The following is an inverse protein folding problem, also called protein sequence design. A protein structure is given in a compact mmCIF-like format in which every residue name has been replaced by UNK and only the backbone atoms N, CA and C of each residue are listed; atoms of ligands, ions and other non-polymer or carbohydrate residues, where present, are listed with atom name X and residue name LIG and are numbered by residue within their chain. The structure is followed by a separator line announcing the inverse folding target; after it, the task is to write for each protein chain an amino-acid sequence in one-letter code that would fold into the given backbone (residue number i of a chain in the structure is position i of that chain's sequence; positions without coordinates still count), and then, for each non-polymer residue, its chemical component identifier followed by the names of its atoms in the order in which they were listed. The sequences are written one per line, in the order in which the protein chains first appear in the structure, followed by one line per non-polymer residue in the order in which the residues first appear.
data_IF_539740598219
#
_entry.id   IF_539740598219
#
_cell.length_a   1.000
_cell.length_b   1.000
_cell.length_c   1.000
_cell.angle_alpha   90.00
_cell.angle_beta   90.00
_cell.angle_gamma   90.00
#
_symmetry.space_group_name_H-M   'P 1'
#
loop_
_entity.id
_entity.type
_entity.pdbx_description
1 polymer ?
#
# COMPACT_ATOMS: atom_id res chain seq x y z
N UNK A 1 0.45 2.96 -20.36
CA UNK A 1 0.95 1.03 -19.93
C UNK A 1 2.19 1.51 -19.45
N UNK A 2 2.07 2.00 -18.20
CA UNK A 2 2.70 2.10 -17.14
C UNK A 2 3.56 1.17 -16.26
N UNK A 3 5.27 0.55 -16.65
CA UNK A 3 5.45 -0.48 -16.37
C UNK A 3 5.13 -0.92 -14.44
N UNK A 4 4.64 -1.80 -14.64
CA UNK A 4 4.48 -2.10 -13.27
C UNK A 4 5.58 -3.06 -12.90
N UNK A 5 6.89 -3.19 -13.19
CA UNK A 5 7.27 -4.17 -12.94
C UNK A 5 8.14 -3.48 -11.70
N UNK A 6 7.39 -3.92 -10.05
CA UNK A 6 7.91 -3.87 -9.17
C UNK A 6 9.35 -4.11 -9.04
N UNK A 7 9.89 -3.47 -8.22
CA UNK A 7 11.72 -3.65 -8.07
C UNK A 7 11.67 -5.17 -7.67
N UNK A 8 13.07 -5.59 -8.31
CA UNK A 8 13.34 -6.98 -8.58
C UNK A 8 13.53 -7.43 -6.78
N UNK A 9 12.71 -8.21 -6.26
CA UNK A 9 12.51 -8.60 -4.83
C UNK A 9 13.71 -8.82 -4.27
N UNK A 10 14.52 -7.80 -3.90
CA UNK A 10 15.87 -7.77 -2.90
C UNK A 10 15.53 -8.03 -1.62
N UNK A 11 16.05 -8.96 -0.81
CA UNK A 11 15.53 -9.39 0.40
C UNK A 11 16.40 -7.93 1.19
N UNK A 12 17.04 -6.81 0.90
CA UNK A 12 17.45 -5.05 1.28
C UNK A 12 16.56 -4.48 1.15
N UNK A 13 14.98 -4.51 -0.01
CA UNK A 13 14.57 -4.15 -0.47
C UNK A 13 13.05 -4.09 0.75
N UNK A 14 12.74 -5.42 0.95
CA UNK A 14 12.08 -5.90 1.63
C UNK A 14 11.98 -5.68 3.32
N UNK A 15 13.58 -5.76 4.13
CA UNK A 15 14.02 -4.96 5.32
C UNK A 15 13.86 -3.54 5.14
N UNK A 16 13.55 -3.20 4.60
CA UNK A 16 13.50 -1.43 4.11
C UNK A 16 12.16 -1.16 4.21
N UNK A 17 11.29 -2.61 3.89
CA UNK A 17 9.98 -1.98 4.26
C UNK A 17 9.37 -2.30 5.73
N UNK A 18 10.30 -3.51 6.73
CA UNK A 18 10.05 -3.56 7.53
C UNK A 18 9.82 -2.79 8.75
N UNK A 19 9.36 -1.83 8.57
CA UNK A 19 9.19 -0.80 9.55
C UNK A 19 8.01 0.16 9.62
N UNK A 20 7.12 0.09 10.78
CA UNK A 20 5.85 0.87 10.58
C UNK A 20 5.80 2.24 9.89
N UNK A 21 6.77 2.93 10.32
CA UNK A 21 6.86 4.03 10.07
C UNK A 21 6.62 4.04 8.31
N UNK A 22 7.52 3.09 7.95
CA UNK A 22 8.00 3.63 6.24
C UNK A 22 7.12 2.85 5.65
N UNK A 23 6.13 1.77 6.14
CA UNK A 23 4.91 1.49 5.14
C UNK A 23 3.95 2.59 5.51
N UNK A 24 3.66 2.84 6.24
CA UNK A 24 2.61 4.47 7.12
C UNK A 24 3.05 5.92 5.61
N UNK A 25 4.46 5.92 5.88
CA UNK A 25 4.41 7.05 5.02
C UNK A 25 4.61 6.72 3.42
N UNK A 26 4.77 5.10 3.12
CA UNK A 26 4.83 4.91 1.80
C UNK A 26 3.25 5.10 1.75
N UNK A 27 2.24 4.35 2.64
CA UNK A 27 0.75 4.67 2.21
C UNK A 27 0.12 5.92 2.54
N UNK A 28 0.91 6.94 3.04
CA UNK A 28 0.12 8.10 2.52
C UNK A 28 0.88 9.23 1.61
N UNK A 29 1.98 8.80 1.06
CA UNK A 29 2.48 9.28 -0.16
C UNK A 29 1.93 8.71 -1.45
N UNK A 30 1.28 7.21 -1.62
CA UNK A 30 -0.09 6.59 -2.64
C UNK A 30 -1.54 7.50 -2.26
N UNK A 31 -1.57 7.49 -0.84
CA UNK A 31 -3.32 8.55 -0.42
C UNK A 31 -3.26 10.24 -0.98
N UNK A 32 -2.50 10.29 -0.82
CA UNK A 32 -1.83 12.00 -0.66
C UNK A 32 -1.17 12.46 -2.06
N UNK A 33 -0.73 11.92 -2.80
CA UNK A 33 0.36 11.82 -3.94
C UNK A 33 1.60 12.78 -3.30
N UNK A 34 2.50 13.23 -4.22
CA UNK A 34 3.44 13.85 -3.34
C UNK A 34 3.42 14.76 -2.12
N UNK A 35 4.42 14.67 -1.17
CA UNK A 35 4.41 15.34 0.07
C UNK A 35 5.99 15.57 0.50
N UNK A 36 6.20 16.44 1.43
CA UNK A 36 7.05 17.04 2.30
C UNK A 36 7.45 15.72 3.14
N UNK A 37 8.73 15.52 3.69
CA UNK A 37 8.92 15.45 5.42
C UNK A 37 7.71 16.24 6.53
N UNK A 38 7.61 17.61 5.98
CA UNK A 38 6.88 18.35 7.19
C UNK A 38 5.13 18.38 7.13
N UNK A 39 5.06 18.41 5.90
CA UNK A 39 3.67 17.48 5.15
C UNK A 39 2.84 16.35 5.93
N UNK A 40 3.88 15.23 6.39
CA UNK A 40 4.23 13.81 6.67
C UNK A 40 4.24 14.01 8.31
N UNK A 41 4.94 14.78 8.71
CA UNK A 41 4.72 15.20 10.27
C UNK A 41 3.80 15.50 10.93
N UNK A 42 2.65 16.11 10.26
CA UNK A 42 1.17 16.56 10.67
C UNK A 42 0.58 15.18 10.02
N UNK A 43 0.71 14.40 9.69
CA UNK A 43 -0.22 12.83 9.86
C UNK A 43 0.60 11.41 10.62
N UNK A 44 2.35 11.78 11.22
CA UNK A 44 2.76 10.79 11.54
C UNK A 44 3.54 11.52 12.84
N UNK A 45 2.99 10.71 14.02
CA UNK A 45 3.53 11.01 15.34
C UNK A 45 5.41 11.10 15.36
N UNK A 46 6.04 11.54 14.10
CA UNK A 46 7.53 11.76 14.53
C UNK A 46 8.05 13.20 14.26
N UNK A 47 9.06 13.60 14.36
CA UNK A 47 9.68 14.81 13.92
C UNK A 47 10.00 14.60 12.83
N UNK A 48 9.96 15.60 11.98
CA UNK A 48 10.51 15.58 10.49
C UNK A 48 11.85 15.44 10.25
N UNK A 49 12.84 15.50 10.99
CA UNK A 49 14.37 14.57 10.83
C UNK A 49 14.43 13.28 10.79
N UNK A 50 13.04 13.08 11.36
CA UNK A 50 13.35 11.09 11.36
C UNK A 50 12.58 10.83 10.63
N UNK A 51 11.56 11.70 9.74
CA UNK A 51 10.84 11.35 8.32
C UNK A 51 11.62 11.61 7.52
N UNK A 52 13.04 12.41 7.60
CA UNK A 52 13.41 12.84 6.20
C UNK A 52 14.64 11.74 6.40
N UNK A 53 15.11 11.17 6.73
CA UNK A 53 15.96 9.95 7.56
C UNK A 53 14.98 8.18 6.60
N UNK A 54 13.87 8.27 7.19
CA UNK A 54 13.10 7.20 6.29
C UNK A 54 12.58 7.57 5.12
N UNK A 55 12.50 8.94 4.50
CA UNK A 55 11.77 8.80 3.06
C UNK A 55 13.08 8.90 2.38
N UNK A 56 14.68 9.34 2.68
CA UNK A 56 15.81 8.66 1.98
C UNK A 56 15.97 7.29 2.01
N UNK A 57 15.54 5.95 2.68
CA UNK A 57 15.81 4.69 3.22
C UNK A 57 14.43 4.60 1.96
N UNK A 58 13.57 5.02 1.91
CA UNK A 58 12.60 4.89 0.97
C UNK A 58 12.74 4.87 -0.32
N UNK A 59 13.81 5.71 -0.46
CA UNK A 59 14.04 6.51 -2.10
C UNK A 59 15.47 5.46 -2.61
N UNK A 60 16.51 5.33 -1.42
CA UNK A 60 17.42 4.37 -1.86
C UNK A 60 17.02 3.03 -2.31
N UNK A 61 15.52 2.12 -1.65
CA UNK A 61 15.01 1.15 -1.87
C UNK A 61 14.72 1.40 -3.55
N UNK A 62 14.42 2.02 -3.66
CA UNK A 62 13.19 2.41 -4.59
C UNK A 62 12.58 2.97 -4.60
N UNK A 63 11.47 2.63 -3.65
CA UNK A 63 10.20 2.55 -3.51
C UNK A 63 9.41 4.20 -3.42
N UNK A 64 10.15 5.07 -3.35
CA UNK A 64 9.87 6.76 -3.64
C UNK A 64 10.93 6.90 -4.65
N UNK A 65 10.21 8.56 -4.92
CA UNK A 65 11.23 9.45 -5.72
C UNK A 65 10.92 10.69 -5.64
N UNK A 66 12.06 11.53 -5.74
CA UNK A 66 12.00 12.93 -5.42
C UNK A 66 10.77 13.53 -6.73
N UNK A 67 9.91 14.62 -6.40
CA UNK A 67 9.25 15.20 -7.39
C UNK A 67 9.29 16.95 -7.07
N UNK A 68 10.25 17.49 -7.18
CA UNK A 68 10.70 18.18 -7.26
C UNK A 68 9.75 19.76 -7.59
N UNK A 69 8.58 19.05 -9.00
CA UNK A 69 7.23 19.89 -9.64
C UNK A 69 6.26 19.75 -8.90
N UNK A 70 6.47 19.94 -7.88
CA UNK A 70 5.16 19.54 -6.55
C UNK A 70 5.33 21.01 -5.92
N UNK A 71 6.83 21.39 -5.40
CA UNK A 71 7.02 22.93 -5.06
C UNK A 71 7.55 23.58 -5.65
N UNK A 72 7.58 25.19 -4.88
CA UNK A 72 8.00 26.26 -5.45
C UNK A 72 8.66 26.60 -4.66
N UNK A 73 9.60 26.14 -3.45
CA UNK A 73 10.68 26.71 -2.87
C UNK A 73 11.81 25.69 -3.41
N UNK A 74 12.74 25.87 -4.19
CA UNK A 74 14.15 25.01 -4.19
C UNK A 74 14.69 24.28 -2.92
N UNK A 75 14.22 24.85 -1.71
CA UNK A 75 15.03 23.91 -0.67
C UNK A 75 14.28 22.93 0.34
N UNK A 76 12.53 22.90 -0.56
CA UNK A 76 11.86 21.95 -0.16
C UNK A 76 12.23 21.06 -0.82
N UNK A 77 12.37 19.53 -0.51
CA UNK A 77 12.26 18.11 -0.72
C UNK A 77 11.04 17.35 -1.11
N UNK A 78 10.46 17.44 -2.07
CA UNK A 78 9.07 16.34 -2.60
C UNK A 78 9.26 15.51 -2.49
N UNK A 79 8.61 14.71 -1.86
CA UNK A 79 8.35 12.96 -2.66
C UNK A 79 7.70 12.57 -3.09
N UNK A 80 7.33 11.83 -3.99
CA UNK A 80 6.20 10.54 -4.56
C UNK A 80 6.47 9.44 -4.31
N UNK A 81 5.47 8.36 -4.33
CA UNK A 81 5.59 7.05 -4.31
C UNK A 81 6.05 6.86 -5.93
N UNK A 82 6.89 5.82 -5.86
CA UNK A 82 6.97 5.37 -7.55
C UNK A 82 6.26 4.21 -8.00
N UNK A 83 5.44 3.48 -7.45
CA UNK A 83 4.79 2.91 -7.77
C UNK A 83 3.24 2.77 -6.84
N UNK A 84 2.23 3.20 -7.62
CA UNK A 84 0.91 2.46 -6.36
C UNK A 84 0.54 1.31 -5.59
N UNK A 85 1.00 0.53 -6.30
CA UNK A 85 1.19 -0.82 -5.04
C UNK A 85 2.90 -1.55 -5.38
N UNK A 86 2.70 -2.35 -3.98
CA UNK A 86 4.10 -3.21 -4.07
C UNK A 86 3.87 -4.25 -4.02
N UNK A 87 4.16 -5.48 -5.08
CA UNK A 87 3.91 -6.89 -5.21
C UNK A 87 4.69 -7.78 -5.73
N UNK A 88 4.81 -9.28 -5.41
CA UNK A 88 5.77 -10.09 -5.56
C UNK A 88 5.57 -10.96 -5.92
N UNK A 89 6.29 -12.14 -6.26
CA UNK A 89 6.03 -13.22 -6.44
C UNK A 89 6.41 -13.98 -5.14
N UNK A 90 5.85 -14.41 -4.09
CA UNK A 90 5.82 -15.39 -2.60
C UNK A 90 6.90 -16.50 -3.01
N UNK A 91 6.48 -17.00 -4.14
CA UNK A 91 8.00 -17.78 -4.23
C UNK A 91 8.90 -17.66 -4.38
N UNK A 92 9.32 -16.81 -5.36
CA UNK A 92 10.54 -15.72 -5.45
C UNK A 92 11.44 -15.55 -4.18
N UNK A 93 10.30 -15.21 -3.08
CA UNK A 93 11.00 -15.30 -1.68
C UNK A 93 11.13 -16.55 -0.82
N UNK A 94 10.56 -17.52 -1.34
CA UNK A 94 10.74 -19.09 -0.69
C UNK A 94 12.03 -19.40 -1.27
N UNK A 95 13.13 -18.72 -1.94
CA UNK A 95 13.89 -19.52 -2.37
C UNK A 95 14.92 -19.58 -1.41
N UNK A 96 15.32 -18.59 -0.83
CA UNK A 96 16.95 -17.73 0.48
C UNK A 96 15.89 -17.40 1.52
N UNK A 97 16.70 -18.38 2.41
CA UNK A 97 16.65 -17.97 4.06
C UNK A 97 16.28 -16.65 4.18
N UNK A 98 17.46 -15.46 4.10
CA UNK A 98 17.21 -14.25 4.33
C UNK A 98 16.26 -13.03 3.95
N UNK A 99 15.74 -13.60 2.84
CA UNK A 99 14.14 -12.88 1.85
C UNK A 99 13.16 -13.61 2.52
N UNK A 100 13.50 -14.62 2.83
CA UNK A 100 11.94 -15.17 3.42
C UNK A 100 11.96 -14.87 4.61
N UNK A 101 13.01 -14.46 5.64
CA UNK A 101 12.82 -13.91 7.65
C UNK A 101 12.18 -12.61 6.58
N UNK A 102 12.67 -11.60 5.98
CA UNK A 102 12.25 -10.50 5.43
C UNK A 102 10.86 -10.33 5.02
N UNK A 103 10.41 -11.36 4.29
CA UNK A 103 8.93 -11.28 3.68
C UNK A 103 8.53 -11.81 4.99
N UNK A 104 8.38 -12.17 5.55
CA UNK A 104 7.73 -12.94 7.07
C UNK A 104 7.36 -11.40 8.12
N UNK A 105 8.60 -10.79 8.33
CA UNK A 105 8.64 -9.40 9.14
C UNK A 105 7.81 -8.56 8.46
N UNK A 106 7.82 -8.36 7.03
CA UNK A 106 7.20 -7.86 6.26
C UNK A 106 5.40 -7.82 5.94
N UNK A 107 5.45 -8.82 5.96
CA UNK A 107 3.92 -9.93 5.62
C UNK A 107 2.88 -9.72 7.17
N UNK A 108 4.11 -9.36 7.95
CA UNK A 108 3.49 -9.53 9.39
C UNK A 108 2.97 -8.14 10.27
N UNK A 109 3.61 -6.99 9.44
CA UNK A 109 3.33 -5.21 9.55
C UNK A 109 2.19 -4.98 8.40
N UNK A 110 2.71 -5.58 7.17
CA UNK A 110 1.43 -5.20 6.91
C UNK A 110 0.36 -5.51 6.93
N UNK A 111 -0.30 -6.83 7.39
CA UNK A 111 -0.88 -7.43 8.19
C UNK A 111 -1.82 -6.60 8.96
N UNK A 112 -0.64 -6.08 10.35
CA UNK A 112 -1.23 -4.99 11.19
C UNK A 112 -2.01 -3.62 10.77
N UNK A 113 -0.94 -3.03 9.90
CA UNK A 113 -1.59 -2.04 8.92
C UNK A 113 -2.92 -2.30 8.43
N UNK A 114 -3.04 -3.40 7.65
CA UNK A 114 -4.92 -3.84 7.15
C UNK A 114 -5.48 -4.10 7.99
N UNK A 115 -5.26 -4.26 8.99
CA UNK A 115 -6.13 -4.62 10.60
C UNK A 115 -6.54 -3.30 11.13
N UNK A 116 -5.42 -2.45 10.88
CA UNK A 116 -5.42 -0.90 11.62
C UNK A 116 -6.72 0.13 10.61
N UNK A 117 -6.23 0.24 9.12
CA UNK A 117 -7.41 0.84 8.27
C UNK A 117 -8.76 0.31 8.37
N UNK A 118 -8.96 -0.84 8.96
CA UNK A 118 -10.56 -1.72 8.73
C UNK A 118 -11.05 -1.14 10.22
N UNK A 119 -10.18 -1.00 11.26
CA UNK A 119 -10.57 -0.71 12.80
C UNK A 119 -10.77 0.53 12.51
N UNK A 120 -10.22 1.50 11.99
CA UNK A 120 -10.24 2.81 12.05
C UNK A 120 -11.42 3.21 10.81
N UNK A 121 -12.04 2.28 10.21
CA UNK A 121 -13.29 2.59 9.51
C UNK A 121 -14.36 2.24 10.13
N UNK A 122 -14.12 1.24 11.19
CA UNK A 122 -15.20 0.66 11.92
C UNK A 122 -15.66 1.81 12.98
N UNK A 123 -14.38 2.35 13.38
CA UNK A 123 -14.65 3.70 14.71
C UNK A 123 -15.32 4.94 13.45
N UNK A 124 -15.47 5.07 12.21
CA UNK A 124 -15.59 5.94 11.98
C UNK A 124 -17.35 6.09 11.20
N UNK A 125 -17.40 5.08 11.05
CA UNK A 125 -18.55 4.71 10.61
C UNK A 125 -20.33 5.29 10.81
N UNK A 126 -19.98 5.58 12.27
CA UNK A 126 -21.29 6.50 12.92
C UNK A 126 -21.03 7.66 12.81
N UNK A 127 -20.58 8.16 11.98
CA UNK A 127 -19.77 10.24 11.33
C UNK A 127 -19.81 10.20 9.94
N UNK A 128 -20.47 8.61 9.18
CA UNK A 128 -20.64 8.63 7.98
C UNK A 128 -21.95 8.94 7.44
N UNK A 129 -21.69 9.34 5.75
CA UNK A 129 -23.50 9.36 5.42
C UNK A 129 -23.72 7.91 4.81
N UNK A 130 -24.69 7.61 5.30
CA UNK A 130 -25.72 6.27 5.23
C UNK A 130 -25.46 5.93 4.03
N UNK A 131 -25.07 6.32 2.84
CA UNK A 131 -25.40 6.09 1.34
C UNK A 131 -23.60 5.96 1.09
N UNK A 132 -23.14 5.86 1.95
CA UNK A 132 -21.54 5.43 1.84
C UNK A 132 -21.71 4.23 2.87
N UNK A 133 -22.07 4.21 3.91
CA UNK A 133 -22.34 2.96 4.60
C UNK A 133 -22.78 1.89 4.38
N UNK A 134 -23.83 2.16 3.55
CA UNK A 134 -24.44 0.77 2.53
C UNK A 134 -23.83 0.99 1.05
N UNK A 135 -22.88 1.52 0.97
CA UNK A 135 -21.98 1.01 -0.49
C UNK A 135 -20.92 0.10 -0.37
N UNK A 136 -20.57 0.50 1.32
CA UNK A 136 -19.37 -0.47 1.50
C UNK A 136 -19.51 -2.10 1.59
N UNK A 137 -18.43 -2.44 0.85
CA UNK A 137 -18.79 -4.44 1.02
C UNK A 137 -17.51 -4.68 1.95
N UNK A 138 -17.81 -5.69 3.02
CA UNK A 138 -17.19 -6.37 3.68
C UNK A 138 -17.66 -8.17 3.53
N UNK A 139 -16.62 -8.50 3.83
CA UNK A 139 -16.64 -10.63 3.77
C UNK A 139 -15.92 -11.35 3.53
N UNK A 140 -15.67 -12.32 4.04
CA UNK A 140 -14.93 -13.56 3.80
C UNK A 140 -15.60 -14.48 2.86
N UNK A 141 -14.79 -15.48 2.21
CA UNK A 141 -16.08 -16.66 1.65
C UNK A 141 -14.41 -17.70 1.49
N UNK A 142 -14.52 -18.83 1.81
CA UNK A 142 -14.45 -20.11 1.95
C UNK A 142 -14.58 -20.83 0.68
N UNK A 143 -13.22 -21.16 -0.27
CA UNK A 143 -13.63 -21.03 -1.60
C UNK A 143 -12.76 -22.60 -1.83
N UNK A 144 -13.88 -23.62 -2.83
CA UNK A 144 -12.70 -24.64 -3.01
C UNK A 144 -12.37 -24.21 -4.58
N UNK A 145 -10.69 -24.70 -4.52
CA UNK A 145 -9.79 -24.20 -6.07
C UNK A 145 -9.36 -25.01 -5.93
N UNK A 146 -8.81 -25.31 -7.06
CA UNK A 146 -7.29 -26.15 -7.47
C UNK A 146 -6.56 -24.92 -7.36
N UNK A 147 -5.07 -25.09 -7.80
CA UNK A 147 -4.08 -23.98 -7.59
C UNK A 147 -4.40 -22.97 -9.14
N UNK A 148 -4.20 -23.39 -10.16
CA UNK A 148 -4.62 -22.96 -11.36
C UNK A 148 -6.04 -21.98 -11.10
N UNK A 149 -7.44 -21.98 -10.92
CA UNK A 149 -8.42 -21.55 -10.40
C UNK A 149 -8.31 -20.26 -9.32
N UNK A 150 -7.29 -20.90 -8.18
CA UNK A 150 -6.63 -19.71 -7.08
C UNK A 150 -6.22 -19.07 -8.58
N UNK A 151 -4.75 -18.82 -9.22
CA UNK A 151 -4.76 -17.99 -9.82
C UNK A 151 -5.46 -17.37 -11.00
N UNK A 152 -6.78 -17.93 -11.46
CA UNK A 152 -7.45 -17.14 -12.65
C UNK A 152 -8.05 -16.17 -11.72
N UNK A 153 -8.96 -16.31 -10.24
CA UNK A 153 -9.22 -15.83 -9.38
C UNK A 153 -8.53 -14.42 -8.76
N UNK A 154 -7.13 -14.72 -8.93
CA UNK A 154 -6.21 -13.95 -8.57
C UNK A 154 -6.08 -12.81 -9.55
N UNK A 155 -6.13 -13.34 -10.81
CA UNK A 155 -5.97 -11.97 -12.10
C UNK A 155 -7.35 -11.19 -12.28
N UNK A 156 -8.58 -11.98 -12.21
CA UNK A 156 -9.54 -11.32 -12.27
C UNK A 156 -9.72 -10.08 -11.46
N UNK A 157 -9.40 -10.79 -9.74
CA UNK A 157 -9.71 -9.26 -8.65
C UNK A 157 -8.55 -8.34 -9.55
N UNK A 158 -7.21 -8.62 -10.05
CA UNK A 158 -6.23 -7.96 -9.84
C UNK A 158 -6.99 -6.64 -11.07
N UNK A 159 -7.57 -7.60 -12.12
CA UNK A 159 -8.02 -6.49 -13.74
C UNK A 159 -9.17 -5.71 -13.11
N UNK A 160 -10.01 -6.61 -12.14
CA UNK A 160 -11.07 -5.34 -11.42
C UNK A 160 -10.70 -4.17 -10.78
N UNK A 161 -9.59 -4.49 -10.08
CA UNK A 161 -8.90 -3.03 -9.22
C UNK A 161 -8.40 -2.46 -10.20
N UNK A 162 -7.76 -2.69 -11.33
CA UNK A 162 -7.05 -1.84 -12.00
C UNK A 162 -7.68 -1.13 -12.94
N UNK A 163 -9.18 -1.47 -13.47
CA UNK A 163 -10.40 -0.97 -13.69
C UNK A 163 -10.96 0.42 -12.91
N UNK A 164 -11.06 -0.16 -11.43
CA UNK A 164 -11.63 1.04 -11.00
C UNK A 164 -10.52 1.98 -10.00
N UNK A 165 -8.53 1.69 -10.16
CA UNK A 165 -7.99 2.54 -10.18
C UNK A 165 -7.68 3.52 -11.75
N UNK A 166 -8.47 3.15 -12.62
CA UNK A 166 -8.40 4.20 -13.93
C UNK A 166 -9.55 5.26 -13.66
N UNK A 167 -10.79 4.46 -13.04
CA UNK A 167 -11.95 5.49 -12.84
C UNK A 167 -11.32 6.21 -11.49
N UNK A 168 -11.16 5.97 -10.76
CA UNK A 168 -10.27 7.25 -9.58
C UNK A 168 -9.47 8.32 -9.91
N UNK A 169 -8.44 7.95 -10.75
CA UNK A 169 -7.66 8.71 -11.40
C UNK A 169 -8.45 9.92 -12.61
N UNK A 170 -9.37 9.39 -12.82
CA UNK A 170 -10.45 10.36 -13.95
C UNK A 170 -11.37 11.41 -12.56
N UNK A 171 -11.23 11.18 -11.94
CA UNK A 171 -12.02 12.21 -10.83
C UNK A 171 -11.32 13.54 -10.42
N UNK A 172 -11.80 14.25 -10.25
CA UNK A 172 -11.28 15.91 -10.29
C UNK A 172 -11.40 16.59 -8.72
N UNK A 173 -10.12 17.27 -8.55
CA UNK A 173 -10.93 18.11 -7.18
C UNK A 173 -11.93 18.99 -7.09
N UNK A 174 -12.72 18.01 -5.91
CA UNK A 174 -14.09 18.92 -5.39
C UNK A 174 -15.07 18.23 -6.30
N UNK A 175 -15.14 16.97 -6.86
CA UNK A 175 -16.17 16.28 -7.22
C UNK A 175 -16.72 15.44 -6.48
N UNK A 176 -17.94 14.73 -6.35
CA UNK A 176 -18.31 13.57 -4.81
C UNK A 176 -17.21 12.32 -4.76
N UNK A 177 -16.23 11.95 -5.15
CA UNK A 177 -15.48 10.82 -4.83
C UNK A 177 -14.82 11.07 -3.80
N UNK A 178 -14.71 9.88 -2.66
CA UNK A 178 -13.97 9.73 -1.42
C UNK A 178 -13.13 8.92 -2.12
N UNK A 179 -12.21 8.73 -1.02
CA UNK A 179 -10.81 7.91 -0.89
C UNK A 179 -11.43 6.34 0.11
N UNK A 180 -11.61 5.41 -0.85
CA UNK A 180 -11.86 3.66 -0.86
C UNK A 180 -10.98 2.94 -0.68
N UNK A 181 -10.51 2.69 1.27
CA UNK A 181 -9.62 1.60 0.91
C UNK A 181 -9.84 0.45 0.63
N UNK A 182 -9.94 -0.57 -0.80
CA UNK A 182 -9.69 -1.91 -0.76
C UNK A 182 -8.37 -2.78 -0.44
N UNK A 183 -9.06 -3.45 0.02
CA UNK A 183 -8.71 -4.99 0.56
C UNK A 183 -8.74 -6.16 -0.39
N UNK A 184 -8.05 -6.68 -1.06
CA UNK A 184 -8.33 -8.12 -1.95
C UNK A 184 -7.31 -8.99 -1.44
N UNK A 185 -7.46 -9.69 -0.64
CA UNK A 185 -6.60 -11.08 -0.71
C UNK A 185 -7.34 -12.69 -1.32
N UNK A 186 -6.28 -13.21 -1.20
CA UNK A 186 -6.75 -14.81 -1.52
C UNK A 186 -5.69 -15.54 -1.60
N UNK A 187 -5.91 -16.99 -0.68
CA UNK A 187 -4.78 -17.39 -0.24
C UNK A 187 -5.05 -18.59 0.38
N UNK A 188 -3.84 -19.83 -0.29
CA UNK A 188 -4.21 -21.02 0.24
C UNK A 188 -4.68 -21.18 1.95
N UNK A 189 -5.86 -21.10 2.51
CA UNK A 189 -6.17 -21.48 3.92
C UNK A 189 -5.43 -22.44 4.53
N UNK A 190 -4.18 -22.09 5.84
CA UNK A 190 -3.66 -23.07 6.06
C UNK A 190 -4.49 -24.30 6.71
N UNK A 191 -3.54 -25.10 6.95
CA UNK A 191 -4.04 -26.56 7.91
C UNK A 191 -4.39 -26.24 9.56
N UNK A 192 -5.52 -26.22 9.91
CA UNK A 192 -5.94 -26.04 11.52
C UNK A 192 -5.22 -27.52 12.12
N UNK A 193 -4.03 -27.57 12.58
CA UNK A 193 -3.87 -28.13 13.53
C UNK A 193 -4.53 -28.78 14.86
#
# INVERSE_FOLDING_TARGET
MTDQTSPRTDAAALRVLAHPTRIRLLALLREHGPQTAALLADRVDEAPGTLSYHLTRLAEAGFIEPAPEAGTDRRERWWRARHELTTWKDSELLDDPERRAAAREFQGLIGQFYASQYAAYVDSMPQLDTEWVDAATSGDRILRLTAAELGELGAELNDLLARWSARSEAHVSGDDAERVFVLAQAYRKPATS
#
